data_IF_909238528407
#
_entry.id   IF_909238528407
#
_cell.length_a   1.000
_cell.length_b   1.000
_cell.length_c   1.000
_cell.angle_alpha   90.00
_cell.angle_beta   90.00
_cell.angle_gamma   90.00
#
_symmetry.space_group_name_H-M   'P 1'
#
loop_
_entity.id
_entity.type
_entity.pdbx_description
1 polymer ?
#
# COMPACT_ATOMS: atom_id res chain seq x y z
N UNK A 1 6.53 46.08 5.93
CA UNK A 1 5.64 45.12 5.08
C UNK A 1 6.29 44.28 4.91
N UNK A 2 5.76 42.98 6.03
CA UNK A 2 6.26 41.11 5.62
C UNK A 2 5.20 40.94 4.41
N UNK A 3 5.52 40.95 3.29
CA UNK A 3 4.44 39.95 2.64
C UNK A 3 4.42 38.29 3.34
N UNK A 4 3.39 37.71 3.47
CA UNK A 4 3.47 36.68 4.00
C UNK A 4 2.97 35.77 2.30
N UNK A 5 3.95 35.41 1.91
CA UNK A 5 3.73 34.15 0.70
C UNK A 5 2.78 33.02 1.18
N UNK A 6 1.80 32.93 0.85
CA UNK A 6 0.65 31.95 0.82
C UNK A 6 1.20 30.99 0.06
N UNK A 7 1.89 29.33 0.52
CA UNK A 7 2.52 28.91 -0.75
C UNK A 7 0.70 27.70 -1.35
N UNK A 8 0.49 28.27 -2.10
CA UNK A 8 -0.14 27.23 -2.48
C UNK A 8 -0.27 25.98 -3.22
N UNK A 9 -0.37 24.94 -2.27
CA UNK A 9 0.28 23.92 -1.93
C UNK A 9 -1.11 22.95 -2.96
N UNK A 10 0.03 21.78 -3.96
CA UNK A 10 -0.72 21.24 -5.07
C UNK A 10 -1.38 20.02 -4.22
N UNK A 11 -2.56 19.82 -4.66
CA UNK A 11 -4.12 18.82 -4.26
C UNK A 11 -3.06 17.05 -4.33
N UNK A 12 -1.82 16.97 -4.80
CA UNK A 12 -1.26 15.91 -3.75
C UNK A 12 -0.42 15.48 -2.64
N UNK A 13 -0.57 16.95 -2.08
CA UNK A 13 -0.10 17.51 -0.55
C UNK A 13 -1.37 17.45 0.66
N UNK A 14 -2.40 17.52 0.21
CA UNK A 14 -4.18 17.76 0.94
C UNK A 14 -3.71 16.30 1.18
N UNK A 15 -3.69 14.93 0.32
CA UNK A 15 -3.83 13.31 0.94
C UNK A 15 -2.81 13.31 2.07
N UNK A 16 -1.83 13.65 1.99
CA UNK A 16 -0.87 13.37 3.12
C UNK A 16 -0.61 13.84 4.50
N UNK A 17 -1.54 15.14 4.33
CA UNK A 17 -1.93 15.88 5.84
C UNK A 17 -2.94 15.73 6.98
N UNK A 18 -3.73 15.02 6.47
CA UNK A 18 -5.09 14.69 6.85
C UNK A 18 -4.78 13.29 7.85
N UNK A 19 -3.91 12.56 8.74
CA UNK A 19 -3.49 12.37 9.32
C UNK A 19 -3.47 11.87 10.48
N UNK A 20 -2.89 13.39 10.90
CA UNK A 20 -2.50 13.49 12.29
C UNK A 20 -2.81 14.66 12.84
N UNK A 21 -3.96 14.34 13.72
CA UNK A 21 -4.57 15.10 14.96
C UNK A 21 -6.18 14.54 15.18
N UNK A 22 -6.54 13.51 16.49
CA UNK A 22 -5.88 13.89 17.69
C UNK A 22 -6.90 12.16 18.14
N UNK A 23 -6.00 11.69 19.58
CA UNK A 23 -7.07 11.43 20.56
C UNK A 23 -5.85 11.03 21.84
N UNK A 24 -5.96 11.86 23.07
CA UNK A 24 -5.56 11.56 24.31
C UNK A 24 -6.13 10.91 25.11
N UNK A 25 -6.24 10.36 25.93
CA UNK A 25 -6.70 9.14 26.98
C UNK A 25 -8.09 8.64 27.51
N UNK A 26 -8.66 8.12 27.65
CA UNK A 26 -8.63 7.71 28.91
C UNK A 26 -9.42 5.92 28.90
N UNK A 27 -8.73 4.91 29.86
CA UNK A 27 -9.57 4.15 30.39
C UNK A 27 -10.13 2.98 29.89
N UNK A 28 -9.80 1.54 30.78
CA UNK A 28 -9.97 0.26 30.68
C UNK A 28 -11.05 -0.63 30.45
N UNK A 29 -11.12 -1.68 29.42
CA UNK A 29 -11.95 -2.80 29.62
C UNK A 29 -10.71 -4.17 29.15
N UNK A 30 -10.41 -4.77 29.79
CA UNK A 30 -9.26 -6.13 29.81
C UNK A 30 -10.43 -7.11 29.07
N UNK A 31 -10.04 -7.26 27.77
CA UNK A 31 -10.46 -8.73 27.21
C UNK A 31 -8.95 -9.23 26.35
N UNK A 32 -8.49 -10.38 27.25
CA UNK A 32 -6.98 -10.71 26.88
C UNK A 32 -7.16 -11.22 25.22
N UNK A 33 -6.19 -11.05 24.54
CA UNK A 33 -5.56 -11.37 23.32
C UNK A 33 -4.37 -11.55 23.68
N UNK A 34 -3.14 -13.03 23.08
CA UNK A 34 -1.85 -12.92 23.75
C UNK A 34 -1.51 -12.04 22.61
N UNK A 35 -0.28 -11.48 23.69
CA UNK A 35 0.75 -10.66 23.13
C UNK A 35 1.74 -11.25 22.62
N UNK A 36 2.70 -10.62 21.86
CA UNK A 36 3.65 -9.97 21.41
C UNK A 36 4.27 -9.83 19.74
N UNK A 37 4.59 -8.79 19.75
CA UNK A 37 5.99 -8.66 18.71
C UNK A 37 6.00 -6.72 19.19
N UNK A 38 7.23 -6.77 20.18
CA UNK A 38 7.71 -6.19 20.72
C UNK A 38 8.92 -5.57 20.21
N UNK A 39 8.82 -4.64 19.29
CA UNK A 39 10.28 -3.25 18.54
C UNK A 39 9.26 -2.65 17.60
N UNK A 40 9.09 -0.99 17.51
CA UNK A 40 8.54 -0.46 16.64
C UNK A 40 9.11 0.17 15.30
N UNK A 41 8.49 -0.11 14.32
CA UNK A 41 7.05 0.40 14.37
C UNK A 41 6.44 -0.63 13.86
N UNK A 42 5.41 -1.21 14.66
CA UNK A 42 4.74 -2.40 13.89
C UNK A 42 3.62 -2.24 12.97
N UNK A 43 3.89 -2.18 11.48
CA UNK A 43 2.84 -2.35 10.88
C UNK A 43 2.73 -3.33 10.04
N UNK A 44 2.14 -4.59 10.43
CA UNK A 44 2.06 -5.72 9.77
C UNK A 44 -0.01 -5.30 9.67
N UNK A 45 -0.06 -4.67 8.07
CA UNK A 45 -1.62 -4.91 7.92
C UNK A 45 -1.94 -5.97 7.37
N UNK A 46 -1.45 -6.85 7.33
CA UNK A 46 -1.67 -8.47 6.98
C UNK A 46 -0.75 -9.87 7.69
N UNK A 47 -1.67 -10.30 8.54
CA UNK A 47 -1.58 -11.46 9.04
C UNK A 47 -0.41 -12.47 8.29
N UNK A 48 0.06 -13.43 8.23
CA UNK A 48 0.85 -14.06 7.46
C UNK A 48 0.39 -15.41 7.78
N UNK A 49 0.55 -15.94 6.24
CA UNK A 49 -0.85 -16.80 5.88
C UNK A 49 -1.95 -16.59 5.23
N UNK A 50 -2.49 -15.39 5.20
CA UNK A 50 -3.81 -14.69 4.50
C UNK A 50 -3.33 -14.27 3.12
N UNK A 51 -4.19 -14.76 2.26
CA UNK A 51 -4.16 -13.52 0.98
C UNK A 51 -5.00 -12.43 0.71
N UNK A 52 -4.52 -11.46 0.35
CA UNK A 52 -5.54 -10.73 -0.04
C UNK A 52 -5.38 -10.04 -1.64
N UNK A 53 -6.54 -9.20 -1.95
CA UNK A 53 -6.55 -8.63 -3.34
C UNK A 53 -6.42 -7.33 -3.07
N UNK A 54 -4.98 -7.26 -4.16
CA UNK A 54 -4.23 -5.76 -4.54
C UNK A 54 -5.29 -5.48 -5.31
N UNK A 55 -5.76 -4.48 -5.42
CA UNK A 55 -6.46 -3.71 -6.95
C UNK A 55 -5.59 -2.60 -7.36
N UNK A 56 -4.96 -2.39 -8.47
CA UNK A 56 -4.61 -1.51 -9.16
C UNK A 56 -5.10 0.06 -9.86
N UNK A 57 -5.40 0.77 -10.06
CA UNK A 57 -6.09 1.65 -11.15
C UNK A 57 -5.41 2.16 -11.58
N UNK A 58 -4.95 2.28 -12.88
CA UNK A 58 -3.79 2.38 -13.77
C UNK A 58 -4.46 4.27 -14.06
N UNK A 59 -3.88 5.18 -14.52
CA UNK A 59 -3.91 6.07 -14.90
C UNK A 59 -5.43 6.27 -16.75
N UNK A 60 -5.02 5.04 -17.26
CA UNK A 60 -5.65 5.20 -18.54
C UNK A 60 -7.52 4.11 -18.23
N UNK A 61 -7.70 4.36 -16.78
CA UNK A 61 -8.69 3.56 -16.34
C UNK A 61 -9.10 2.02 -16.53
N UNK A 62 -7.84 1.38 -16.48
CA UNK A 62 -7.46 0.37 -16.54
C UNK A 62 -7.28 -0.56 -15.12
N UNK A 63 -8.37 -1.48 -15.01
CA UNK A 63 -8.26 -1.80 -13.40
C UNK A 63 -7.32 -3.68 -13.23
N UNK A 64 -6.28 -3.71 -12.45
CA UNK A 64 -5.59 -4.77 -12.20
C UNK A 64 -5.60 -5.57 -11.08
N UNK A 65 -6.33 -6.77 -11.19
CA UNK A 65 -5.96 -7.21 -9.52
C UNK A 65 -5.48 -8.51 -9.74
N UNK A 66 -4.72 -8.58 -8.44
CA UNK A 66 -3.99 -9.80 -8.08
C UNK A 66 -4.08 -10.11 -6.54
N UNK A 67 -4.32 -11.56 -6.60
CA UNK A 67 -4.39 -11.77 -5.08
C UNK A 67 -2.85 -12.45 -4.54
N UNK A 68 -2.59 -11.60 -3.79
CA UNK A 68 -1.16 -12.01 -3.05
C UNK A 68 -0.74 -12.54 -1.55
N UNK A 69 0.42 -12.48 -1.08
CA UNK A 69 0.42 -12.85 0.01
C UNK A 69 0.72 -11.70 0.86
N UNK A 70 0.69 -11.62 2.44
CA UNK A 70 1.18 -10.34 3.12
C UNK A 70 2.87 -10.12 2.94
N UNK A 71 3.60 -11.15 2.50
CA UNK A 71 4.59 -10.50 2.15
C UNK A 71 4.99 -9.76 0.69
N UNK A 72 4.29 -10.43 -0.21
CA UNK A 72 4.01 -9.56 -1.69
C UNK A 72 3.44 -8.22 -1.50
N UNK A 73 2.27 -7.98 -0.64
CA UNK A 73 1.78 -6.79 -0.65
C UNK A 73 2.77 -5.80 0.02
N UNK A 74 3.13 -6.17 0.70
CA UNK A 74 4.42 -5.38 1.72
C UNK A 74 5.53 -5.17 0.92
N UNK A 75 6.09 -5.81 0.18
CA UNK A 75 7.06 -5.59 -1.10
C UNK A 75 6.36 -4.19 -1.61
N UNK A 76 5.31 -4.79 -2.34
CA UNK A 76 4.45 -3.51 -3.45
C UNK A 76 4.77 -1.96 -2.66
N UNK A 77 3.94 -2.49 -1.58
CA UNK A 77 3.55 -0.83 -0.66
C UNK A 77 5.30 -0.16 -0.77
N UNK A 78 6.41 -1.20 -0.25
CA UNK A 78 7.55 -0.75 -0.42
C UNK A 78 8.14 -0.25 -1.27
N UNK A 79 7.66 -0.72 -2.80
CA UNK A 79 8.38 -0.36 -3.87
C UNK A 79 7.91 0.91 -4.23
N UNK A 80 6.17 0.75 -3.83
CA UNK A 80 5.70 2.29 -4.56
C UNK A 80 6.06 3.31 -3.43
N UNK A 81 6.45 3.32 -2.22
CA UNK A 81 7.34 3.90 -1.36
C UNK A 81 8.38 4.89 -1.54
N UNK A 82 8.93 3.61 -2.08
CA UNK A 82 10.84 4.18 -2.37
C UNK A 82 10.60 5.03 -3.11
N UNK A 83 10.15 4.58 -4.67
CA UNK A 83 9.74 5.56 -5.82
C UNK A 83 8.98 6.63 -5.54
N UNK A 84 7.86 6.63 -5.11
CA UNK A 84 7.66 8.25 -4.22
C UNK A 84 8.54 9.28 -4.31
N UNK A 85 9.74 8.42 -3.05
CA UNK A 85 10.38 9.17 -2.20
C UNK A 85 11.74 9.66 -3.46
N UNK A 86 11.37 9.42 -4.30
CA UNK A 86 12.23 9.20 -5.57
C UNK A 86 12.92 8.68 -5.79
N UNK A 87 13.38 7.64 -4.94
CA UNK A 87 14.33 6.16 -5.41
C UNK A 87 13.81 4.71 -6.03
N UNK A 88 14.35 3.55 -5.74
CA UNK A 88 13.88 2.90 -6.51
C UNK A 88 13.78 2.72 -8.21
N UNK A 89 12.97 1.52 -8.69
CA UNK A 89 12.41 1.36 -9.95
C UNK A 89 11.39 1.58 -10.55
N UNK A 90 11.31 2.23 -11.38
CA UNK A 90 10.04 2.79 -12.17
C UNK A 90 9.11 1.66 -12.39
N UNK A 91 9.25 0.09 -12.74
CA UNK A 91 8.45 -0.99 -12.53
C UNK A 91 8.92 -1.85 -11.80
N UNK A 92 7.85 -2.10 -11.16
CA UNK A 92 7.26 -3.58 -10.40
C UNK A 92 6.73 -4.60 -11.48
N UNK A 93 7.43 -6.03 -10.65
CA UNK A 93 6.74 -7.03 -11.21
C UNK A 93 5.80 -7.63 -10.74
N UNK A 94 4.96 -8.20 -10.96
CA UNK A 94 3.95 -9.90 -10.45
C UNK A 94 4.32 -10.71 -11.03
N UNK A 95 4.94 -11.86 -10.39
CA UNK A 95 4.59 -12.92 -11.14
C UNK A 95 3.05 -13.56 -11.14
N UNK A 96 2.91 -14.65 -12.39
CA UNK A 96 1.31 -14.84 -12.45
C UNK A 96 1.54 -16.66 -12.14
N UNK A 97 0.91 -17.13 -11.61
CA UNK A 97 0.81 -18.13 -11.24
C UNK A 97 -0.42 -19.28 -11.60
N UNK A 98 -1.63 -18.31 -12.09
CA UNK A 98 -2.99 -18.46 -12.96
C UNK A 98 -2.95 -18.41 -14.28
N UNK A 99 -3.71 -19.00 -15.16
CA UNK A 99 -4.11 -19.09 -16.57
C UNK A 99 -2.62 -19.00 -17.50
N UNK A 100 -1.83 -20.09 -16.81
CA UNK A 100 -0.49 -19.75 -17.73
C UNK A 100 -0.53 -20.74 -19.04
N UNK A 101 -1.57 -21.25 -19.17
CA UNK A 101 -2.23 -22.02 -20.66
C UNK A 101 -0.69 -22.99 -21.09
N UNK A 102 -0.31 -22.54 -22.11
CA UNK A 102 1.12 -23.22 -22.59
C UNK A 102 2.22 -22.93 -22.51
N UNK A 103 2.54 -21.80 -21.50
CA UNK A 103 3.87 -20.85 -21.28
C UNK A 103 4.27 -21.51 -19.95
N UNK A 104 5.56 -21.05 -20.02
CA UNK A 104 5.86 -21.22 -18.40
C UNK A 104 6.26 -20.82 -17.19
N UNK A 105 5.98 -19.44 -17.88
CA UNK A 105 6.18 -18.28 -16.67
C UNK A 105 5.10 -17.25 -17.34
N UNK A 106 4.49 -16.53 -16.28
CA UNK A 106 3.50 -15.48 -16.66
C UNK A 106 3.84 -14.35 -15.84
N UNK A 107 4.65 -12.76 -16.60
CA UNK A 107 5.16 -12.01 -15.68
C UNK A 107 3.82 -10.72 -16.32
N UNK A 108 3.62 -9.64 -15.10
CA UNK A 108 2.89 -8.86 -15.26
C UNK A 108 3.32 -7.58 -14.76
N UNK A 109 3.79 -6.17 -15.86
CA UNK A 109 4.54 -5.20 -15.25
C UNK A 109 3.93 -3.74 -15.53
N UNK A 110 4.09 -3.32 -14.09
CA UNK A 110 3.18 -2.03 -13.65
C UNK A 110 4.05 -0.46 -13.48
N UNK A 111 3.93 -0.06 -14.72
CA UNK A 111 4.57 1.19 -13.86
C UNK A 111 4.59 2.28 -12.79
N UNK A 112 5.01 2.89 -12.13
CA UNK A 112 4.65 3.52 -10.92
C UNK A 112 4.02 4.71 -11.89
N UNK A 113 4.99 5.40 -12.55
CA UNK A 113 4.28 6.95 -13.21
C UNK A 113 3.04 6.28 -14.00
N UNK A 114 2.32 5.28 -14.29
CA UNK A 114 0.99 5.09 -14.27
C UNK A 114 0.04 4.56 -13.66
N UNK A 115 0.41 4.44 -12.05
CA UNK A 115 -0.82 4.22 -11.24
C UNK A 115 -1.45 5.42 -10.76
N UNK A 116 -2.64 5.29 -10.69
CA UNK A 116 -3.02 6.40 -10.28
C UNK A 116 -3.80 6.42 -9.11
N UNK A 117 -4.43 5.13 -8.49
CA UNK A 117 -4.52 4.97 -7.29
C UNK A 117 -4.37 3.17 -6.79
N UNK A 118 -4.43 2.64 -5.92
CA UNK A 118 -4.39 1.03 -5.25
C UNK A 118 -5.08 1.01 -4.12
N UNK A 119 -5.92 -0.84 -3.96
CA UNK A 119 -6.85 -0.33 -3.04
C UNK A 119 -6.36 -2.24 -2.66
N UNK A 120 -6.08 -2.45 -1.10
CA UNK A 120 -5.79 -3.55 -0.79
C UNK A 120 -7.27 -4.08 0.13
N UNK A 121 -7.51 -5.38 -0.47
CA UNK A 121 -8.97 -5.77 0.38
C UNK A 121 -8.64 -7.24 0.85
N UNK A 122 -8.94 -7.23 2.18
CA UNK A 122 -8.63 -8.27 3.13
C UNK A 122 -10.04 -9.03 3.22
N UNK A 123 -9.35 -10.51 3.37
CA UNK A 123 -10.84 -11.41 2.92
C UNK A 123 -11.29 -11.96 4.66
N UNK A 124 -12.39 -11.55 4.61
CA UNK A 124 -12.87 -12.12 5.95
C UNK A 124 -13.12 -13.73 5.75
N UNK A 125 -12.41 -14.28 7.13
CA UNK A 125 -12.87 -15.57 7.26
C UNK A 125 -14.18 -16.11 7.82
#
# INVERSE_FOLDING_TARGET
MHVVHTMQMPLIMIWLFRHEREFTKTNEEVVSRPSSCTINPCKPLLFPGITALLVIKMISGLEKEFELTAAEIEDFINWYNNRADGNGKEIYMFEKDFNMGPFTARKDYVAFSKIQSFEVMEYTK
#
